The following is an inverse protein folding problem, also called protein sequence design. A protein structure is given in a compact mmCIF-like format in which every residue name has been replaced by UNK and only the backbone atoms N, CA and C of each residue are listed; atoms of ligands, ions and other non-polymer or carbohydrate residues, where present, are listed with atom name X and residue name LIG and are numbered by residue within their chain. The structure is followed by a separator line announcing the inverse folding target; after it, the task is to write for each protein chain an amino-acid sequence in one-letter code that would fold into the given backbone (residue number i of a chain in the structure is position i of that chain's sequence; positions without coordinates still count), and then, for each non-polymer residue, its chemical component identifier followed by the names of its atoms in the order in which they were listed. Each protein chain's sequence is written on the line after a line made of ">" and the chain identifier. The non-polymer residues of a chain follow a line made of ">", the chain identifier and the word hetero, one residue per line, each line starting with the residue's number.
data_IF_956845346986
#
_entry.id   IF_956845346986
#
_cell.length_a   1.000
_cell.length_b   1.000
_cell.length_c   1.000
_cell.angle_alpha   90.00
_cell.angle_beta   90.00
_cell.angle_gamma   90.00
#
_symmetry.space_group_name_H-M   'P 1'
#
loop_
_entity.id
_entity.type
_entity.pdbx_description
1 polymer ?
#
# COMPACT_ATOMS: atom_id res chain seq x y z
N UNK A 1 -7.69 12.42 5.34
CA UNK A 1 -7.29 11.00 5.10
C UNK A 1 -6.03 10.39 4.85
N UNK A 2 -6.30 9.13 5.71
CA UNK A 2 -4.89 8.30 5.66
C UNK A 2 -4.07 7.68 4.47
N UNK A 3 -3.23 7.00 4.30
CA UNK A 3 -2.47 6.61 3.09
C UNK A 3 -3.25 5.08 2.95
N UNK A 4 -3.73 4.51 4.05
CA UNK A 4 -4.26 3.43 3.70
C UNK A 4 -5.93 3.43 3.30
N UNK A 5 -6.57 4.67 3.68
CA UNK A 5 -7.96 4.85 3.26
C UNK A 5 -7.79 5.12 1.89
N UNK A 6 -6.67 6.06 1.00
CA UNK A 6 -6.59 6.25 -0.30
C UNK A 6 -6.58 5.02 -0.93
N UNK A 7 -5.51 4.17 -0.52
CA UNK A 7 -5.54 2.91 -1.21
C UNK A 7 -6.43 2.39 -1.21
N UNK A 8 -7.10 1.72 -0.52
CA UNK A 8 -8.93 1.03 -0.39
C UNK A 8 -9.49 1.57 -1.24
N UNK A 9 -9.61 3.16 -1.25
CA UNK A 9 -10.88 3.50 -2.16
C UNK A 9 -10.38 4.20 -3.47
N UNK A 10 -8.78 4.21 -3.68
CA UNK A 10 -8.33 3.63 -5.23
C UNK A 10 -8.74 2.24 -5.66
N UNK A 11 -8.05 1.16 -4.78
CA UNK A 11 -8.55 -0.20 -5.58
C UNK A 11 -10.10 -0.22 -5.20
N UNK A 12 -10.84 0.30 -4.42
CA UNK A 12 -12.60 -0.06 -5.32
C UNK A 12 -12.76 1.00 -6.11
N UNK A 13 -12.43 1.33 -6.81
CA UNK A 13 -12.48 2.58 -8.10
C UNK A 13 -11.69 1.79 -9.26
N UNK A 14 -10.64 1.05 -9.09
CA UNK A 14 -10.37 -0.02 -9.87
C UNK A 14 -11.79 -1.08 -10.54
N UNK A 15 -10.98 -1.31 -11.72
CA UNK A 15 -11.99 -2.85 -12.42
C UNK A 15 -12.70 -3.50 -11.34
N UNK A 16 -13.99 -3.68 -11.24
CA UNK A 16 -14.43 -4.68 -10.56
C UNK A 16 -15.10 -6.10 -11.15
N UNK A 17 -14.54 -6.96 -10.48
CA UNK A 17 -15.08 -8.62 -11.34
C UNK A 17 -16.30 -8.61 -10.91
N UNK A 18 -16.54 -8.35 -9.59
CA UNK A 18 -17.76 -8.65 -8.75
C UNK A 18 -18.60 -7.56 -7.72
N UNK A 19 -19.54 -7.50 -8.05
CA UNK A 19 -20.24 -6.79 -7.31
C UNK A 19 -20.02 -6.00 -5.69
N UNK A 20 -19.95 -6.87 -5.39
CA UNK A 20 -19.30 -6.81 -3.68
C UNK A 20 -17.73 -6.85 -3.61
N UNK A 21 -16.97 -6.66 -4.61
CA UNK A 21 -15.55 -6.32 -4.73
C UNK A 21 -15.28 -5.08 -3.67
N UNK A 22 -14.15 -5.51 -2.54
CA UNK A 22 -13.94 -4.28 -1.67
C UNK A 22 -11.97 -4.54 -1.60
N UNK A 23 -11.39 -3.70 -1.73
CA UNK A 23 -10.31 -3.50 -1.81
C UNK A 23 -10.07 -3.23 -0.31
N UNK A 24 -8.94 -3.87 0.31
CA UNK A 24 -8.16 -3.65 1.39
C UNK A 24 -6.54 -3.54 1.79
N UNK A 25 -6.33 -2.63 2.21
CA UNK A 25 -4.90 -2.37 1.98
C UNK A 25 -4.01 -2.47 4.06
N UNK A 26 -2.66 -2.55 3.60
CA UNK A 26 -1.87 -2.60 5.17
C UNK A 26 -0.72 -2.16 4.53
N UNK A 27 0.26 -1.56 5.19
CA UNK A 27 1.52 -0.74 4.93
C UNK A 27 2.32 -0.90 6.24
N UNK A 28 3.94 -0.83 5.20
CA UNK A 28 4.72 -0.36 6.21
C UNK A 28 5.56 0.29 6.39
N UNK A 29 5.44 1.87 7.06
CA UNK A 29 6.31 3.07 6.61
C UNK A 29 7.60 2.64 6.83
N UNK A 30 8.84 3.13 5.98
CA UNK A 30 9.88 3.13 6.48
C UNK A 30 10.67 4.41 6.89
N UNK A 31 10.20 5.44 5.76
CA UNK A 31 10.93 6.67 6.72
C UNK A 31 9.86 7.69 6.08
N UNK A 32 9.81 8.78 6.27
CA UNK A 32 9.41 9.93 5.95
C UNK A 32 10.63 10.98 5.99
N UNK A 33 10.42 11.81 4.71
CA UNK A 33 11.35 12.24 4.45
C UNK A 33 10.83 14.10 3.62
N UNK A 34 10.43 15.11 4.62
CA UNK A 34 10.39 16.32 4.55
C UNK A 34 11.29 16.87 3.26
N UNK A 35 10.92 17.66 1.86
CA UNK A 35 11.59 18.15 1.01
C UNK A 35 11.51 19.42 0.84
N UNK A 36 12.76 19.95 -0.07
CA UNK A 36 12.62 21.57 0.69
C UNK A 36 11.56 22.29 -0.34
N UNK A 37 10.60 21.88 -1.12
CA UNK A 37 9.47 22.14 -1.69
C UNK A 37 8.37 22.26 -0.86
N UNK A 38 8.47 21.82 0.57
CA UNK A 38 7.38 21.55 1.47
C UNK A 38 6.40 19.90 1.47
N UNK A 39 7.04 19.49 -0.20
CA UNK A 39 6.26 18.00 0.08
C UNK A 39 7.18 16.96 1.10
N UNK A 40 6.41 15.64 1.18
CA UNK A 40 6.81 15.04 1.98
C UNK A 40 6.97 13.45 1.01
N UNK A 41 8.07 12.66 1.35
CA UNK A 41 8.00 11.29 0.23
C UNK A 41 8.26 10.25 1.82
N UNK A 42 7.05 9.49 1.66
CA UNK A 42 6.67 8.53 2.47
C UNK A 42 7.38 7.15 1.38
N UNK A 43 8.08 6.47 1.95
CA UNK A 43 8.30 5.32 1.55
C UNK A 43 7.94 3.81 2.22
N UNK A 44 7.10 3.04 1.51
CA UNK A 44 6.33 2.28 2.39
C UNK A 44 6.69 1.28 1.54
N UNK A 45 6.39 -0.53 2.13
CA UNK A 45 5.76 -1.50 1.68
C UNK A 45 4.41 -1.42 1.69
N UNK A 46 3.81 -1.86 0.41
CA UNK A 46 2.44 -1.74 0.54
C UNK A 46 1.51 -3.33 -0.07
N UNK A 47 0.86 -4.13 1.18
CA UNK A 47 -0.25 -5.24 0.68
C UNK A 47 -1.50 -4.62 0.57
N UNK A 48 -2.07 -4.50 -0.56
CA UNK A 48 -3.25 -4.69 -1.36
C UNK A 48 -3.42 -5.63 -1.89
N UNK A 49 -5.23 -5.74 -1.50
CA UNK A 49 -5.93 -7.38 -1.43
C UNK A 49 -7.18 -6.99 -1.64
N UNK A 50 -7.66 -7.16 -2.83
CA UNK A 50 -9.47 -7.28 -3.37
C UNK A 50 -10.14 -8.60 -2.67
N UNK A 51 -11.15 -8.49 -1.86
CA UNK A 51 -11.84 -9.47 -1.73
C UNK A 51 -13.87 -9.67 -2.39
N UNK A 52 -14.36 -10.59 -2.29
CA UNK A 52 -15.59 -10.21 -2.74
C UNK A 52 -16.37 -11.58 -1.94
N UNK A 53 -17.44 -11.07 -1.55
CA UNK A 53 -18.66 -12.29 -1.19
C UNK A 53 -19.52 -13.22 -2.21
N UNK A 54 -18.97 -14.37 -2.04
CA UNK A 54 -20.31 -15.28 -2.97
C UNK A 54 -20.54 -16.87 -2.21
N UNK A 55 -21.72 -17.28 -2.25
CA UNK A 55 -22.06 -18.23 -1.02
C UNK A 55 -21.79 -18.42 0.34
N UNK A 56 -21.88 -16.50 1.02
CA UNK A 56 -21.14 -16.62 2.20
C UNK A 56 -20.13 -16.90 2.78
N UNK A 57 -19.05 -17.21 1.66
CA UNK A 57 -17.84 -17.14 1.52
C UNK A 57 -17.18 -15.72 0.90
N UNK A 58 -15.82 -15.67 2.11
CA UNK A 58 -15.11 -14.33 1.30
C UNK A 58 -14.02 -15.13 0.75
N UNK A 59 -13.83 -14.66 -0.71
CA UNK A 59 -13.08 -15.07 -1.59
C UNK A 59 -12.17 -13.84 -1.92
N UNK A 60 -10.59 -14.02 -1.80
CA UNK A 60 -9.90 -13.42 -2.39
C UNK A 60 -9.96 -13.38 -4.46
N UNK A 61 -9.99 -11.90 -4.78
CA UNK A 61 -9.97 -12.01 -6.22
C UNK A 61 -8.76 -11.62 -6.50
N UNK A 62 -7.95 -10.48 -5.99
CA UNK A 62 -6.37 -10.27 -6.30
C UNK A 62 -5.80 -9.78 -5.41
N UNK A 63 -4.58 -9.50 -5.17
CA UNK A 63 -3.08 -9.51 -4.30
C UNK A 63 -2.07 -8.49 -5.11
N UNK A 64 -1.62 -8.15 -4.35
CA UNK A 64 -0.25 -7.23 -4.95
C UNK A 64 0.49 -6.61 -3.28
N UNK A 65 1.94 -7.04 -3.33
CA UNK A 65 2.76 -6.68 -2.32
C UNK A 65 4.05 -6.35 -2.88
N UNK A 66 4.19 -5.20 -2.63
CA UNK A 66 5.49 -4.29 -3.37
C UNK A 66 5.67 -3.01 -2.54
N UNK A 67 6.70 -2.21 -2.94
CA UNK A 67 7.17 -0.83 -2.53
C UNK A 67 6.49 0.12 -3.15
N UNK A 68 6.36 1.31 -2.57
CA UNK A 68 5.68 2.39 -2.96
C UNK A 68 6.66 3.11 -2.60
N UNK A 69 6.39 4.93 -2.73
CA UNK A 69 7.21 6.19 -2.86
C UNK A 69 5.92 6.62 -3.21
N UNK A 70 5.16 7.04 -1.98
CA UNK A 70 4.00 8.11 -1.65
C UNK A 70 4.66 10.07 -1.57
N UNK A 71 4.04 10.79 -2.50
CA UNK A 71 4.23 12.46 -2.32
C UNK A 71 3.04 12.85 -1.82
N UNK A 72 3.54 13.68 -0.99
CA UNK A 72 2.40 14.02 0.01
C UNK A 72 2.65 15.91 -0.06
N UNK A 73 1.37 16.41 -0.23
CA UNK A 73 1.65 17.76 0.47
C UNK A 73 0.53 18.10 1.41
N UNK A 74 1.32 19.17 2.84
CA UNK A 74 0.02 19.74 3.77
C UNK A 74 -0.95 21.01 2.93
N UNK A 75 -2.22 20.68 2.65
CA UNK A 75 -3.29 21.23 2.43
C UNK A 75 -4.31 21.44 3.61
N UNK A 76 -4.44 22.50 3.73
CA UNK A 76 -5.14 22.99 5.00
C UNK A 76 -4.75 22.58 6.33
N UNK A 77 -3.77 22.28 6.85
CA UNK A 77 -3.50 21.37 7.82
C UNK A 77 -3.48 19.99 7.64
N UNK A 78 -3.95 19.21 6.55
CA UNK A 78 -4.30 18.24 6.16
C UNK A 78 -3.25 17.84 5.04
N UNK A 79 -2.79 16.46 5.11
CA UNK A 79 -1.60 15.39 4.65
C UNK A 79 -2.46 15.07 3.16
N UNK A 80 -2.00 15.23 1.84
CA UNK A 80 -2.95 14.47 0.78
C UNK A 80 -2.06 13.96 -0.06
N UNK A 81 -2.37 12.46 -0.49
CA UNK A 81 -1.48 12.02 -1.54
C UNK A 81 -2.11 12.42 -3.03
N UNK A 82 -0.56 13.26 -3.57
CA UNK A 82 -0.34 13.66 -4.94
C UNK A 82 -0.08 12.97 -6.11
N UNK A 83 0.93 11.96 -5.86
CA UNK A 83 1.61 11.25 -6.63
C UNK A 83 2.16 9.75 -5.78
N UNK A 84 1.84 8.80 -6.77
CA UNK A 84 2.19 7.45 -6.22
C UNK A 84 3.52 6.68 -7.08
N UNK A 85 4.76 6.13 -6.47
CA UNK A 85 5.25 5.41 -7.22
C UNK A 85 6.01 4.28 -6.89
N UNK A 86 5.80 3.27 -8.25
CA UNK A 86 6.47 2.04 -7.58
C UNK A 86 7.24 1.16 -8.86
N UNK A 87 8.12 0.62 -8.66
CA UNK A 87 9.03 0.23 -9.25
C UNK A 87 8.15 -0.55 -10.09
N UNK A 88 8.38 -0.78 -11.56
CA UNK A 88 8.05 -0.99 -13.01
C UNK A 88 8.96 -2.88 -12.72
N UNK A 89 7.90 -3.77 -13.17
CA UNK A 89 8.53 -5.19 -13.12
C UNK A 89 9.71 -5.38 -13.75
N UNK A 90 9.28 -4.86 -15.22
CA UNK A 90 10.85 -5.09 -16.23
C UNK A 90 12.19 -4.37 -15.44
N UNK A 91 12.12 -3.22 -15.41
CA UNK A 91 12.76 -2.22 -14.42
C UNK A 91 13.05 -2.28 -13.03
N UNK A 92 12.18 -3.29 -11.98
CA UNK A 92 12.57 -3.44 -10.99
C UNK A 92 13.82 -2.58 -9.95
N UNK A 93 14.82 -3.48 -10.13
CA UNK A 93 16.13 -2.88 -9.34
C UNK A 93 16.98 -1.87 -10.00
N UNK A 94 16.49 -1.34 -11.01
CA UNK A 94 16.56 0.10 -11.62
C UNK A 94 15.67 1.33 -10.82
N UNK A 95 14.42 1.12 -10.56
CA UNK A 95 13.50 1.77 -10.29
C UNK A 95 13.32 2.03 -8.92
N UNK A 96 13.60 0.63 -8.24
CA UNK A 96 14.17 0.69 -6.64
C UNK A 96 14.96 1.20 -6.28
N UNK A 97 16.44 1.36 -7.07
CA UNK A 97 17.35 2.57 -6.96
C UNK A 97 17.56 3.98 -6.60
N UNK A 98 16.59 4.23 -7.90
CA UNK A 98 15.87 5.99 -8.21
C UNK A 98 15.35 5.52 -7.48
N UNK A 99 14.04 5.68 -6.93
CA UNK A 99 12.99 6.25 -6.30
C UNK A 99 13.55 5.58 -4.58
N UNK A 100 14.23 4.93 -4.00
CA UNK A 100 13.96 4.67 -3.05
C UNK A 100 15.06 4.41 -2.17
N UNK A 101 15.96 5.68 -1.07
CA UNK A 101 17.26 5.57 -0.72
C UNK A 101 17.57 4.63 0.28
N UNK A 102 18.93 4.00 0.14
CA UNK A 102 19.35 2.90 0.19
C UNK A 102 19.25 2.67 1.29
N UNK A 103 18.85 3.32 2.52
CA UNK A 103 18.95 3.01 3.75
C UNK A 103 17.48 2.51 3.90
N UNK A 104 17.02 2.72 3.40
CA UNK A 104 14.93 2.33 3.16
C UNK A 104 15.39 0.43 2.17
N UNK A 105 15.84 0.43 1.02
CA UNK A 105 16.25 -0.33 0.23
C UNK A 105 16.84 -1.47 0.83
N UNK A 106 17.80 -1.44 1.72
CA UNK A 106 18.40 -2.59 2.79
C UNK A 106 17.32 -3.11 3.89
N UNK A 107 16.12 -2.24 4.01
CA UNK A 107 15.29 -2.96 4.73
C UNK A 107 14.18 -3.81 4.55
N UNK A 108 13.81 -2.99 3.37
CA UNK A 108 13.12 -3.53 2.38
C UNK A 108 13.22 -5.31 1.88
N UNK A 109 14.59 -5.41 1.34
CA UNK A 109 15.28 -6.40 1.23
C UNK A 109 14.96 -7.71 2.44
N UNK A 110 14.65 -7.17 2.91
CA UNK A 110 14.62 -8.13 4.41
C UNK A 110 12.47 -8.03 4.93
N UNK A 111 12.33 -8.11 3.77
CA UNK A 111 10.88 -7.96 4.33
C UNK A 111 10.24 -9.34 4.09
N UNK A 112 10.20 -9.77 3.62
CA UNK A 112 9.69 -11.47 3.21
C UNK A 112 10.18 -12.21 4.85
N UNK A 113 11.84 -11.76 5.40
CA UNK A 113 12.16 -12.81 6.55
C UNK A 113 11.86 -12.27 8.12
N UNK A 114 11.51 -10.58 8.43
CA UNK A 114 11.63 -10.34 9.68
C UNK A 114 10.01 -10.04 9.88
N UNK A 115 9.20 -10.98 9.54
CA UNK A 115 7.93 -10.96 10.03
C UNK A 115 7.16 -10.21 9.77
N UNK A 116 7.26 -8.78 8.95
CA UNK A 116 6.85 -7.99 8.18
C UNK A 116 5.17 -8.42 7.31
N UNK A 117 5.68 -9.29 6.26
CA UNK A 117 4.39 -9.70 5.94
C UNK A 117 3.21 -10.27 6.50
N UNK A 118 3.56 -11.48 7.72
CA UNK A 118 2.95 -11.82 8.60
C UNK A 118 1.68 -10.79 9.14
N UNK A 119 2.69 -9.89 9.52
CA UNK A 119 1.91 -8.27 10.20
C UNK A 119 1.14 -7.88 9.15
N UNK A 120 1.34 -7.41 8.54
CA UNK A 120 0.41 -6.71 7.10
C UNK A 120 -0.56 -7.80 6.53
N UNK A 121 -0.59 -9.09 6.35
CA UNK A 121 -1.42 -10.36 6.19
C UNK A 121 -2.23 -10.11 7.48
N UNK A 122 -1.77 -9.92 8.53
CA UNK A 122 -2.74 -9.92 10.34
C UNK A 122 -3.84 -9.09 10.40
N UNK A 123 -3.44 -7.99 9.42
CA UNK A 123 -3.88 -6.55 9.62
C UNK A 123 -5.17 -6.48 8.82
N UNK A 124 -5.00 -6.73 7.00
CA UNK A 124 -6.12 -6.97 6.27
C UNK A 124 -6.87 -7.95 6.95
N UNK A 125 -6.60 -9.35 7.48
CA UNK A 125 -7.49 -10.53 7.82
C UNK A 125 -8.44 -10.09 9.25
N UNK A 126 -8.13 -8.66 9.49
CA UNK A 126 -8.40 -8.10 11.08
C UNK A 126 -9.75 -7.24 10.29
N UNK A 127 -9.50 -6.21 9.58
CA UNK A 127 -10.16 -5.76 8.57
C UNK A 127 -11.48 -6.16 7.65
N UNK A 128 -10.67 -7.74 7.64
CA UNK A 128 -11.88 -8.40 6.93
C UNK A 128 -12.83 -8.76 7.73
N UNK A 129 -12.86 -9.13 9.01
CA UNK A 129 -13.50 -9.47 9.94
C UNK A 129 -14.47 -8.10 10.19
N UNK A 130 -13.70 -7.17 10.15
CA UNK A 130 -14.72 -6.27 10.53
C UNK A 130 -15.70 -5.74 9.55
N UNK A 131 -15.54 -5.84 8.42
CA UNK A 131 -16.32 -5.47 6.93
C UNK A 131 -17.59 -6.82 6.96
N UNK A 132 -17.26 -7.60 6.87
CA UNK A 132 -18.13 -8.39 6.25
C UNK A 132 -18.98 -9.81 7.91
N UNK A 133 -18.58 -9.39 9.10
CA UNK A 133 -19.29 -10.03 10.02
C UNK A 133 -20.16 -8.15 10.65
#
# INVERSE_FOLDING_TARGET
>A
MSIVDFLMAKGDKEYKHHMTDKAFASIRIYLIEEKDDGSFYVYAWVLQEKYYLENNEIIMDSDSSQPYRFVLEKVDDQFVVIDIRTPRLDYYEEDMKDLFPRTVRKKMERIHNDGTIEKLNLDIKKQLKLYFH
#
